data_IF_645559070973
#
_entry.id   IF_645559070973
#
_cell.length_a   1.000
_cell.length_b   1.000
_cell.length_c   1.000
_cell.angle_alpha   90.00
_cell.angle_beta   90.00
_cell.angle_gamma   90.00
#
_symmetry.space_group_name_H-M   'P 1'
#
loop_
_entity.id
_entity.type
_entity.pdbx_description
1 polymer ?
#
# COMPACT_ATOMS: atom_id res chain seq x y z
N UNK A 1 7.75 -3.40 14.63
CA UNK A 1 7.90 -3.77 13.16
C UNK A 1 7.43 -3.46 12.58
N UNK A 2 6.35 -4.59 12.59
CA UNK A 2 5.16 -4.69 10.93
C UNK A 2 4.06 -3.71 11.19
N UNK A 3 3.87 -2.83 12.40
CA UNK A 3 2.62 -2.44 12.35
C UNK A 3 2.90 -0.45 12.20
N UNK A 4 4.62 0.31 12.58
CA UNK A 4 4.95 0.70 12.55
C UNK A 4 5.28 0.96 10.62
N UNK A 5 5.71 0.18 9.98
CA UNK A 5 5.87 0.24 8.50
C UNK A 5 4.49 0.65 7.78
N UNK A 6 3.38 -0.24 8.33
CA UNK A 6 1.82 -0.08 7.76
C UNK A 6 1.35 1.09 7.81
N UNK A 7 1.46 1.64 9.74
CA UNK A 7 1.09 3.20 9.33
C UNK A 7 2.09 4.05 8.48
N UNK A 8 2.77 4.15 8.66
CA UNK A 8 3.97 4.86 7.81
C UNK A 8 3.39 4.91 5.86
N UNK A 9 2.92 3.68 5.85
CA UNK A 9 2.43 3.41 4.21
C UNK A 9 1.19 4.33 4.27
N UNK A 10 -0.20 3.67 4.72
CA UNK A 10 -1.59 4.45 5.12
C UNK A 10 -1.23 6.06 5.16
N UNK A 11 -0.09 6.11 6.23
CA UNK A 11 0.19 7.77 6.34
C UNK A 11 0.32 8.45 4.36
N UNK A 12 1.14 7.63 3.81
CA UNK A 12 1.86 8.20 2.80
C UNK A 12 0.82 8.17 1.53
N UNK A 13 -0.03 6.84 1.72
CA UNK A 13 -1.41 6.93 0.76
C UNK A 13 -2.34 8.12 1.05
N UNK A 14 -2.71 8.54 2.18
CA UNK A 14 -4.19 9.75 2.73
C UNK A 14 -2.92 11.43 2.54
N UNK A 15 -1.60 11.23 2.11
CA UNK A 15 -1.02 12.36 1.80
C UNK A 15 -1.32 12.41 0.37
N UNK A 16 -0.53 11.40 -0.25
CA UNK A 16 -0.32 11.65 -1.75
C UNK A 16 -1.72 10.96 -2.54
N UNK A 17 -2.66 9.94 -2.01
CA UNK A 17 -3.50 9.77 -2.92
C UNK A 17 -3.42 8.70 -3.48
N UNK A 18 -4.24 8.24 -4.51
CA UNK A 18 -3.71 6.49 -5.25
C UNK A 18 -2.67 5.92 -5.65
N UNK A 19 -2.06 5.25 -5.15
CA UNK A 19 -0.41 4.79 -5.05
C UNK A 19 -0.63 3.44 -4.68
N UNK A 20 0.70 2.72 -5.25
CA UNK A 20 1.12 1.61 -4.91
C UNK A 20 1.02 1.36 -3.17
N UNK A 21 1.11 2.05 -2.39
CA UNK A 21 0.99 2.07 -1.55
C UNK A 21 0.25 1.83 -0.25
N UNK A 22 -1.13 2.34 -1.27
CA UNK A 22 -2.81 1.89 -0.43
C UNK A 22 -3.37 1.06 -1.63
N UNK A 23 -2.45 0.06 -2.25
CA UNK A 23 -2.87 -0.79 -2.99
C UNK A 23 -3.35 -2.00 -3.12
N UNK A 24 -4.63 -2.97 -2.23
CA UNK A 24 -4.85 -4.31 -1.90
C UNK A 24 -3.90 -5.17 -2.92
N UNK A 25 -3.55 -5.23 -3.97
CA UNK A 25 -2.59 -5.96 -4.72
C UNK A 25 -1.08 -5.61 -4.37
N UNK A 26 -0.81 -4.63 -3.66
CA UNK A 26 1.00 -4.20 -3.55
C UNK A 26 1.08 -5.22 -1.97
N UNK A 27 2.08 -5.98 -2.06
CA UNK A 27 3.26 -6.00 -0.84
C UNK A 27 4.52 -5.28 -0.50
N UNK A 28 4.36 -4.79 0.52
CA UNK A 28 5.87 -4.02 0.97
C UNK A 28 6.41 -4.90 1.14
N UNK A 29 7.65 -5.04 0.70
CA UNK A 29 9.11 -4.84 0.61
C UNK A 29 9.93 -4.45 2.23
N UNK A 30 9.45 -3.39 1.43
CA UNK A 30 9.98 -2.06 2.77
C UNK A 30 9.18 -0.78 2.45
N UNK A 31 9.64 0.56 3.14
CA UNK A 31 8.98 1.72 3.04
C UNK A 31 8.87 2.37 1.93
N UNK A 32 9.64 2.01 1.01
CA UNK A 32 9.93 2.73 0.03
C UNK A 32 9.35 1.74 -1.29
N UNK A 33 9.96 0.40 -1.32
CA UNK A 33 9.48 -0.20 -2.58
C UNK A 33 8.50 -1.74 -1.93
N UNK A 34 7.57 -2.39 -2.94
CA UNK A 34 7.16 -2.94 -3.01
C UNK A 34 7.14 -4.11 -4.42
N UNK A 35 6.11 -4.86 -4.08
CA UNK A 35 5.87 -5.75 -5.47
C UNK A 35 4.14 -5.90 -5.76
N UNK A 36 4.32 -5.67 -7.12
CA UNK A 36 2.74 -5.77 -7.46
C UNK A 36 1.92 -7.51 -7.59
N UNK A 37 1.19 -7.39 -6.78
CA UNK A 37 0.73 -9.18 -6.54
C UNK A 37 -0.38 -9.55 -8.06
N UNK A 38 -0.71 -8.65 -8.35
CA UNK A 38 -1.49 -8.54 -9.87
C UNK A 38 -1.47 -8.73 -11.18
N UNK A 39 -0.15 -8.58 -10.80
CA UNK A 39 0.88 -8.93 -12.58
C UNK A 39 1.28 -10.10 -12.35
N UNK A 40 1.52 -10.63 -14.04
CA UNK A 40 2.00 -11.84 -13.85
C UNK A 40 3.59 -11.98 -13.18
N UNK A 41 3.78 -13.06 -12.12
CA UNK A 41 5.13 -13.25 -12.71
C UNK A 41 6.03 -12.88 -13.54
N UNK A 42 7.32 -12.02 -13.44
CA UNK A 42 8.43 -12.39 -14.63
C UNK A 42 9.54 -12.79 -14.03
N UNK A 43 10.88 -13.32 -15.07
CA UNK A 43 11.81 -13.01 -14.42
C UNK A 43 12.79 -12.42 -13.90
N UNK A 44 13.49 -12.98 -12.68
CA UNK A 44 13.94 -12.39 -11.56
C UNK A 44 15.15 -10.97 -12.53
N UNK A 45 15.21 -11.31 -13.33
CA UNK A 45 16.66 -9.93 -13.89
C UNK A 45 15.32 -8.77 -14.05
N UNK A 46 14.68 -8.88 -14.35
CA UNK A 46 13.50 -7.77 -14.71
C UNK A 46 12.93 -7.10 -13.57
N UNK A 47 12.28 -8.05 -12.34
CA UNK A 47 11.91 -7.63 -11.50
C UNK A 47 11.95 -5.80 -11.09
N UNK A 48 13.35 -6.05 -10.51
CA UNK A 48 13.52 -4.78 -10.19
C UNK A 48 14.23 -3.24 -11.31
N UNK A 49 13.53 -3.65 -12.57
CA UNK A 49 13.59 -2.42 -13.85
C UNK A 49 12.99 -1.62 -13.63
N UNK A 50 11.87 -1.61 -13.11
CA UNK A 50 10.83 -0.68 -12.86
C UNK A 50 11.62 0.59 -11.27
N UNK A 51 12.33 -0.37 -10.44
CA UNK A 51 12.73 0.55 -9.54
C UNK A 51 14.22 1.47 -10.18
N UNK A 52 14.25 1.14 -11.16
CA UNK A 52 15.38 1.85 -12.03
C UNK A 52 17.34 1.17 -12.11
N UNK A 53 16.56 -0.09 -11.35
CA UNK A 53 18.03 -0.96 -10.45
C UNK A 53 18.32 -1.85 -12.34
N UNK A 54 19.39 -1.29 -13.13
CA UNK A 54 20.07 -2.01 -14.49
C UNK A 54 20.59 -3.31 -14.16
N UNK A 55 21.08 -3.75 -12.64
CA UNK A 55 21.86 -5.12 -12.53
C UNK A 55 21.27 -5.37 -11.15
N UNK A 56 21.96 -6.62 -10.56
CA UNK A 56 21.91 -7.23 -8.72
C UNK A 56 23.30 -7.74 -9.25
N UNK A 57 24.00 -7.61 -7.94
CA UNK A 57 24.75 -9.03 -7.85
C UNK A 57 24.10 -10.30 -6.95
N UNK A 58 22.94 -9.53 -6.32
CA UNK A 58 21.98 -10.88 -5.85
C UNK A 58 21.24 -11.48 -7.05
N UNK A 59 21.29 -12.77 -7.18
CA UNK A 59 20.63 -13.54 -8.13
C UNK A 59 18.81 -13.35 -7.37
N UNK A 60 17.93 -12.31 -8.21
CA UNK A 60 16.53 -12.92 -7.85
C UNK A 60 15.88 -13.74 -8.57
N UNK A 61 15.34 -14.44 -7.64
CA UNK A 61 14.18 -15.59 -8.36
C UNK A 61 13.12 -14.79 -9.16
N UNK A 62 12.74 -15.41 -10.45
CA UNK A 62 11.58 -15.53 -10.69
C UNK A 62 10.17 -14.79 -9.49
N UNK A 63 9.16 -14.18 -10.02
CA UNK A 63 8.43 -13.12 -8.94
C UNK A 63 7.83 -11.82 -9.75
N UNK A 64 6.87 -11.43 -8.91
CA UNK A 64 5.93 -9.89 -9.21
C UNK A 64 7.02 -9.24 -9.26
N UNK A 65 6.89 -7.93 -10.38
CA UNK A 65 7.56 -6.81 -10.25
C UNK A 65 7.66 -6.18 -9.40
N UNK A 66 8.94 -4.87 -8.87
CA UNK A 66 8.74 -4.31 -7.82
C UNK A 66 8.50 -3.18 -8.11
N UNK A 67 8.00 -2.37 -7.37
CA UNK A 67 7.88 -0.80 -7.67
C UNK A 67 7.90 -0.20 -6.66
N UNK A 68 8.58 1.39 -7.08
CA UNK A 68 7.73 2.45 -5.62
C UNK A 68 6.90 2.81 -5.18
N UNK A 69 6.96 2.64 -4.19
CA UNK A 69 5.21 2.79 -2.99
C UNK A 69 4.73 4.03 -3.33
N UNK A 70 4.93 4.76 -4.90
CA UNK A 70 4.04 5.89 -5.56
C UNK A 70 4.31 5.86 -6.96
N UNK A 71 4.06 4.33 -7.35
CA UNK A 71 3.75 4.17 -8.54
C UNK A 71 2.41 3.91 -8.53
N UNK A 72 1.86 4.03 -9.25
CA UNK A 72 0.02 4.34 -9.64
C UNK A 72 0.19 3.54 -10.87
N UNK A 73 -0.76 2.48 -10.46
CA UNK A 73 -0.91 1.42 -12.13
C UNK A 73 -2.61 1.77 -12.55
N UNK A 74 -2.54 1.04 -13.54
CA UNK A 74 -3.76 1.19 -14.02
C UNK A 74 -4.72 0.38 -13.48
N UNK A 75 -4.59 -1.14 -12.46
CA UNK A 75 -5.17 -1.75 -11.71
C UNK A 75 -5.47 -1.67 -10.36
N UNK A 76 -4.91 0.24 -9.75
CA UNK A 76 -5.32 0.34 -8.37
C UNK A 76 -6.60 -0.14 -8.06
N UNK A 77 -6.39 -0.58 -6.38
CA UNK A 77 -7.53 -1.07 -5.93
C UNK A 77 -7.36 -0.66 -4.46
N UNK A 78 -8.30 -0.09 -4.36
CA UNK A 78 -8.22 0.40 -2.91
C UNK A 78 -9.79 -0.64 -2.23
N UNK A 79 -9.78 -1.60 -1.79
CA UNK A 79 -10.91 -2.14 -1.19
C UNK A 79 -11.26 -2.07 0.01
N UNK A 80 -10.26 -1.86 1.25
CA UNK A 80 -10.21 -1.99 1.83
C UNK A 80 -11.14 -0.95 2.73
N UNK A 81 -11.91 -1.19 4.01
CA UNK A 81 -12.79 -0.69 4.79
C UNK A 81 -12.32 0.39 6.06
N UNK A 82 -11.61 1.19 5.47
CA UNK A 82 -11.45 2.09 6.16
C UNK A 82 -11.56 3.04 7.31
N UNK A 83 -12.94 2.61 7.28
CA UNK A 83 -14.02 3.09 8.02
C UNK A 83 -14.26 2.29 9.59
N UNK A 84 -13.77 0.93 9.31
CA UNK A 84 -13.54 0.27 10.42
C UNK A 84 -12.10 -0.01 11.68
N UNK A 85 -11.54 1.20 10.57
CA UNK A 85 -10.54 1.50 11.68
C UNK A 85 -10.70 2.85 12.87
N UNK A 86 -9.97 2.40 14.00
CA UNK A 86 -10.39 3.26 14.95
C UNK A 86 -9.83 4.35 14.41
N UNK A 87 -11.02 5.91 14.95
CA UNK A 87 -10.86 7.39 15.28
C UNK A 87 -9.43 7.70 15.52
N UNK A 88 -8.92 6.97 16.42
CA UNK A 88 -7.68 7.80 16.79
C UNK A 88 -5.97 7.10 16.00
N UNK A 89 -6.21 6.23 15.35
CA UNK A 89 -5.43 5.59 14.32
C UNK A 89 -5.57 6.34 12.71
N UNK A 90 -6.53 6.89 12.75
CA UNK A 90 -7.14 7.33 11.11
C UNK A 90 -6.77 9.12 11.35
N UNK A 91 -6.48 9.39 12.54
CA UNK A 91 -6.01 10.88 12.87
C UNK A 91 -4.60 10.78 12.88
N UNK A 92 -3.68 9.76 13.15
CA UNK A 92 -2.45 9.57 13.18
C UNK A 92 -1.74 9.59 11.92
N UNK A 93 -2.66 8.88 10.53
CA UNK A 93 -2.65 8.62 9.61
C UNK A 93 -2.70 9.82 8.54
N UNK A 94 -3.60 10.68 8.96
CA UNK A 94 -3.54 12.30 8.42
C UNK A 94 -5.15 11.53 7.69
N UNK A 95 -6.05 10.99 7.75
CA UNK A 95 -6.95 10.76 6.60
C UNK A 95 -7.73 11.81 7.00
N UNK A 96 -8.95 12.02 6.22
CA UNK A 96 -9.84 13.12 6.00
C UNK A 96 -10.78 13.04 7.38
N UNK A 97 -10.94 14.46 7.62
CA UNK A 97 -12.09 14.64 8.30
C UNK A 97 -13.33 13.79 8.48
N UNK A 98 -13.92 13.46 7.33
CA UNK A 98 -15.15 13.17 7.07
C UNK A 98 -15.03 11.30 7.09
N UNK A 99 -13.74 10.85 6.64
CA UNK A 99 -13.55 9.48 7.02
C UNK A 99 -14.00 9.26 8.65
N UNK A 100 -12.67 10.08 9.61
CA UNK A 100 -12.85 9.87 11.06
C UNK A 100 -14.47 9.98 11.59
N UNK A 101 -14.99 10.90 11.20
CA UNK A 101 -16.14 10.89 11.68
C UNK A 101 -17.55 10.12 11.50
N UNK A 102 -17.52 9.20 10.02
CA UNK A 102 -18.09 7.94 9.87
C UNK A 102 -17.43 6.59 10.71
N UNK A 103 -16.04 6.83 10.60
CA UNK A 103 -15.89 5.94 11.77
C UNK A 103 -16.50 6.05 13.21
N UNK A 104 -16.35 6.95 13.53
CA UNK A 104 -17.00 7.34 15.24
C UNK A 104 -18.23 7.36 15.04
N UNK A 105 -19.56 7.11 13.65
CA UNK A 105 -20.77 7.04 14.13
C UNK A 105 -20.78 5.21 14.41
N UNK A 106 -20.28 4.29 14.12
CA UNK A 106 -19.54 3.13 14.05
C UNK A 106 -21.21 2.32 13.76
N UNK A 107 -21.22 1.18 13.43
CA UNK A 107 -22.57 0.12 13.36
C UNK A 107 -23.47 0.46 14.65
N UNK A 108 -25.11 1.20 13.42
CA UNK A 108 -26.03 0.99 14.74
C UNK A 108 -26.52 -0.02 15.02
N UNK A 109 -26.47 -1.31 15.80
CA UNK A 109 -27.06 -2.32 16.29
C UNK A 109 -27.82 -1.52 16.76
N UNK A 110 -29.27 -1.77 16.09
CA UNK A 110 -30.64 -1.45 16.38
C UNK A 110 -30.91 -2.37 17.16
N UNK A 111 -31.81 -2.26 17.92
CA UNK A 111 -32.64 -3.16 18.97
C UNK A 111 -33.27 -4.25 18.64
#
# INVERSE_FOLDING_TARGET
MGEERQELLDAFYHQHGPCCAGCDWWHSLNSRAGECRRTAMIPGADRPAPLGIVGASLALGAGHAMTPREHVCGEFKDGFDWRGLPPAYLRRIGAPTALIAQAQEGPRHGE
#
